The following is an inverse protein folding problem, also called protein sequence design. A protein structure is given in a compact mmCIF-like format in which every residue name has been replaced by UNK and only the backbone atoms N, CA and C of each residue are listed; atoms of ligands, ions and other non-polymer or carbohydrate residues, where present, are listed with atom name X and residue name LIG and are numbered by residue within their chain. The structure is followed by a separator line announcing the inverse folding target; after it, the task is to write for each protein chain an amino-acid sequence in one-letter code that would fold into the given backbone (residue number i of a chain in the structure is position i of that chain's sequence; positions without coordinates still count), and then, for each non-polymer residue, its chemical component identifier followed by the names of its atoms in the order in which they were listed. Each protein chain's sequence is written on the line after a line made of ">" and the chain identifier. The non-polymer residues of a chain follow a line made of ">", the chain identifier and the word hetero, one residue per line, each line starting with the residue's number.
data_IF_996881858855
#
_entry.id   IF_996881858855
#
_cell.length_a   1.000
_cell.length_b   1.000
_cell.length_c   1.000
_cell.angle_alpha   90.00
_cell.angle_beta   90.00
_cell.angle_gamma   90.00
#
_symmetry.space_group_name_H-M   'P 1'
#
loop_
_entity.id
_entity.type
_entity.pdbx_description
1 polymer ?
#
# COMPACT_ATOMS: atom_id res chain seq x y z
N UNK A 1 59.45 14.91 -0.79
CA UNK A 1 59.64 14.40 0.76
C UNK A 1 58.44 13.37 1.55
N UNK A 2 58.79 12.75 1.39
CA UNK A 2 58.97 11.98 2.82
C UNK A 2 58.15 11.84 3.81
N UNK A 3 57.19 11.20 4.25
CA UNK A 3 57.24 10.26 5.47
C UNK A 3 56.54 8.88 5.11
N UNK A 4 57.05 7.84 5.36
CA UNK A 4 57.49 6.49 5.74
C UNK A 4 57.71 6.50 7.26
N UNK A 5 57.08 5.67 8.33
CA UNK A 5 56.74 4.18 8.02
C UNK A 5 56.16 3.86 9.24
N UNK A 6 55.88 2.82 9.81
CA UNK A 6 56.02 1.72 10.45
C UNK A 6 55.00 1.78 11.82
N UNK A 7 54.55 0.56 12.85
CA UNK A 7 54.72 -1.26 12.64
C UNK A 7 53.30 -0.99 13.54
N UNK A 8 53.41 -2.43 13.33
CA UNK A 8 53.07 -3.85 13.97
C UNK A 8 52.89 -4.32 15.63
N UNK A 9 52.66 -5.11 15.59
CA UNK A 9 52.25 -5.67 17.12
C UNK A 9 50.73 -6.72 17.08
N UNK A 10 51.24 -7.92 16.94
CA UNK A 10 51.63 -8.70 17.08
C UNK A 10 51.89 -9.27 18.89
N UNK A 11 50.19 -10.24 19.20
CA UNK A 11 49.67 -10.50 20.61
C UNK A 11 49.04 -12.16 20.72
N UNK A 12 50.14 -12.82 20.42
CA UNK A 12 49.62 -15.10 20.50
C UNK A 12 49.46 -14.56 22.17
N UNK A 13 48.56 -15.69 22.17
CA UNK A 13 48.40 -15.91 23.67
C UNK A 13 48.02 -17.49 23.25
N UNK A 14 48.60 -18.68 23.45
CA UNK A 14 47.99 -19.96 22.96
C UNK A 14 47.32 -20.77 24.38
N UNK A 15 47.03 -21.86 24.54
CA UNK A 15 46.52 -22.73 25.26
C UNK A 15 44.90 -22.88 25.76
N UNK A 16 44.27 -23.82 25.43
CA UNK A 16 44.47 -24.93 25.66
C UNK A 16 43.22 -25.70 26.47
N UNK A 17 42.60 -26.59 25.92
CA UNK A 17 41.61 -27.85 26.69
C UNK A 17 40.26 -27.66 27.17
N UNK A 18 39.30 -27.81 27.38
CA UNK A 18 38.24 -28.72 27.67
C UNK A 18 37.33 -28.98 26.66
N UNK A 19 36.50 -30.84 27.31
CA UNK A 19 35.96 -31.70 27.17
C UNK A 19 34.71 -31.06 25.98
N UNK A 20 34.10 -31.83 25.13
CA UNK A 20 32.67 -31.67 24.60
C UNK A 20 31.71 -32.35 25.65
N UNK A 21 31.26 -31.38 26.07
CA UNK A 21 29.75 -31.30 27.04
C UNK A 21 28.77 -32.33 26.66
N UNK A 22 28.55 -33.04 26.47
CA UNK A 22 27.49 -33.85 25.90
C UNK A 22 26.24 -33.15 25.77
N UNK A 23 25.09 -32.90 24.99
CA UNK A 23 24.17 -32.21 24.76
C UNK A 23 23.17 -32.97 25.47
N UNK A 24 23.03 -32.23 26.48
CA UNK A 24 21.76 -32.93 27.51
C UNK A 24 21.04 -32.26 26.96
N UNK A 25 20.06 -33.22 27.16
CA UNK A 25 18.36 -32.54 26.17
C UNK A 25 17.60 -31.48 27.40
N UNK A 26 17.66 -30.80 27.17
CA UNK A 26 16.81 -29.75 27.52
C UNK A 26 15.23 -29.93 27.81
N UNK A 27 14.93 -30.26 28.41
CA UNK A 27 13.10 -30.20 28.31
C UNK A 27 12.85 -28.76 28.70
N UNK A 28 12.74 -28.08 27.59
CA UNK A 28 12.09 -26.86 27.20
C UNK A 28 10.43 -26.56 28.19
N UNK A 29 10.73 -26.60 29.17
CA UNK A 29 9.30 -25.84 29.70
C UNK A 29 8.66 -24.69 28.58
N UNK A 30 7.63 -25.34 28.30
CA UNK A 30 6.99 -23.99 27.39
C UNK A 30 6.68 -23.04 28.44
N UNK A 31 7.27 -21.37 28.58
CA UNK A 31 6.67 -20.51 29.06
C UNK A 31 5.56 -20.12 28.46
N UNK A 32 3.87 -20.69 28.59
CA UNK A 32 2.51 -20.23 27.96
C UNK A 32 2.71 -18.30 28.23
N UNK A 33 2.84 -17.76 27.28
CA UNK A 33 2.15 -16.52 26.76
C UNK A 33 1.85 -16.00 25.79
N UNK A 34 1.72 -16.91 24.77
CA UNK A 34 2.13 -16.33 23.26
C UNK A 34 0.96 -16.44 22.61
N UNK A 35 -0.28 -15.41 21.97
CA UNK A 35 -1.29 -15.94 21.42
C UNK A 35 -1.19 -15.84 19.89
N UNK A 36 -1.64 -17.20 19.39
CA UNK A 36 -1.72 -17.51 18.52
C UNK A 36 -2.77 -17.41 17.61
N UNK A 37 -1.84 -17.01 15.87
CA UNK A 37 -2.82 -16.74 15.08
C UNK A 37 -3.98 -17.14 14.54
N UNK A 38 -5.31 -17.45 14.36
CA UNK A 38 -6.38 -17.60 13.55
C UNK A 38 -6.17 -19.28 13.53
N UNK A 39 -6.82 -19.92 14.63
CA UNK A 39 -7.66 -21.01 13.88
C UNK A 39 -6.82 -22.65 13.74
N UNK A 40 -6.55 -23.18 14.44
CA UNK A 40 -6.28 -24.50 14.86
C UNK A 40 -7.29 -24.90 15.48
N UNK A 41 -8.43 -26.07 14.39
CA UNK A 41 -9.33 -26.54 14.46
C UNK A 41 -8.89 -28.21 14.37
N UNK A 42 -9.10 -28.90 15.36
CA UNK A 42 -8.58 -30.32 15.28
C UNK A 42 -9.03 -31.12 15.13
N UNK A 43 -8.27 -32.81 14.01
CA UNK A 43 -8.70 -33.66 13.60
C UNK A 43 -9.38 -34.22 14.57
N UNK A 44 -10.76 -34.77 13.44
CA UNK A 44 -11.51 -36.27 14.23
C UNK A 44 -12.73 -35.40 14.69
N UNK A 45 -13.90 -35.45 13.71
CA UNK A 45 -15.17 -35.59 14.02
C UNK A 45 -15.55 -36.79 12.59
N UNK A 46 -15.59 -37.58 12.31
CA UNK A 46 -16.04 -38.97 11.80
C UNK A 46 -17.82 -38.44 12.08
N UNK A 47 -18.12 -38.61 11.13
CA UNK A 47 -19.72 -38.60 10.76
C UNK A 47 -20.53 -37.50 10.91
N UNK A 48 -20.60 -37.02 9.85
CA UNK A 48 -22.19 -35.93 9.52
C UNK A 48 -22.19 -35.96 8.11
N UNK A 49 -23.27 -36.95 8.05
CA UNK A 49 -24.12 -37.01 6.40
C UNK A 49 -24.21 -35.29 6.14
N UNK A 50 -23.66 -34.91 5.05
CA UNK A 50 -24.08 -33.75 4.30
C UNK A 50 -25.13 -33.78 3.44
N UNK A 51 -26.25 -33.77 3.78
CA UNK A 51 -27.18 -33.62 2.78
C UNK A 51 -27.02 -32.59 1.01
N UNK A 52 -27.22 -32.71 -0.30
CA UNK A 52 -26.94 -32.35 -0.92
C UNK A 52 -27.26 -30.96 -1.00
N UNK A 53 -26.58 -29.86 -0.78
CA UNK A 53 -26.99 -28.63 -0.86
C UNK A 53 -27.60 -28.15 -1.78
N UNK A 54 -28.34 -27.27 -1.40
CA UNK A 54 -29.42 -26.85 -2.82
C UNK A 54 -28.61 -25.61 -3.64
N UNK A 55 -28.56 -25.54 -5.00
CA UNK A 55 -28.02 -24.43 -5.76
C UNK A 55 -28.73 -23.29 -5.20
N UNK A 56 -27.71 -22.63 -4.88
CA UNK A 56 -27.64 -21.26 -4.09
C UNK A 56 -27.99 -20.42 -5.91
N UNK A 57 -29.00 -19.43 -5.98
CA UNK A 57 -28.84 -19.11 -7.75
C UNK A 57 -28.03 -18.58 -7.81
N UNK A 58 -27.02 -18.19 -8.47
CA UNK A 58 -26.19 -17.75 -9.00
C UNK A 58 -26.47 -16.21 -8.78
N UNK A 59 -25.50 -15.25 -7.98
CA UNK A 59 -25.50 -13.69 -7.88
C UNK A 59 -25.37 -13.20 -9.00
N UNK A 60 -26.42 -12.68 -9.43
CA UNK A 60 -26.77 -11.34 -10.43
C UNK A 60 -25.06 -11.14 -10.70
N UNK A 61 -24.37 -10.75 -11.51
CA UNK A 61 -23.02 -9.51 -11.63
C UNK A 61 -23.99 -8.40 -11.10
N UNK A 62 -23.64 -7.24 -9.86
CA UNK A 62 -23.50 -6.55 -10.12
C UNK A 62 -22.80 -5.65 -11.14
N UNK A 63 -24.20 -5.44 -11.96
CA UNK A 63 -24.07 -4.88 -13.16
C UNK A 63 -23.44 -3.17 -12.45
N UNK A 64 -22.23 -2.98 -13.16
CA UNK A 64 -21.71 -1.88 -12.25
C UNK A 64 -22.47 -0.61 -12.71
N UNK A 65 -22.60 -0.28 -11.06
CA UNK A 65 -23.53 0.77 -11.30
C UNK A 65 -22.97 1.88 -11.16
N UNK A 66 -22.40 2.69 -12.38
CA UNK A 66 -21.89 3.71 -13.47
C UNK A 66 -22.03 4.96 -12.43
N UNK A 67 -21.09 5.10 -11.55
CA UNK A 67 -20.86 6.38 -10.52
C UNK A 67 -21.34 7.74 -11.26
N UNK A 68 -22.10 8.23 -11.39
CA UNK A 68 -22.19 9.30 -12.35
C UNK A 68 -22.26 10.74 -10.18
N UNK A 69 -21.23 11.76 -10.74
CA UNK A 69 -21.53 12.90 -9.45
C UNK A 69 -22.92 13.38 -9.40
N UNK A 70 -23.28 13.98 -8.42
CA UNK A 70 -24.44 14.58 -8.08
C UNK A 70 -24.15 15.88 -8.17
N UNK A 71 -25.02 16.57 -9.31
CA UNK A 71 -24.98 18.29 -9.16
C UNK A 71 -25.58 18.66 -8.00
N UNK A 72 -25.02 19.94 -7.43
CA UNK A 72 -25.20 20.30 -6.00
C UNK A 72 -24.46 20.72 -5.22
N UNK A 73 -23.04 20.81 -5.39
CA UNK A 73 -21.97 20.66 -4.41
C UNK A 73 -22.22 22.26 -4.01
N UNK A 74 -21.61 22.32 -2.50
CA UNK A 74 -21.30 23.70 -2.29
C UNK A 74 -19.78 24.03 -2.40
N UNK A 75 -19.53 25.03 -3.21
CA UNK A 75 -18.45 25.24 -3.46
C UNK A 75 -17.59 25.88 -2.46
N UNK A 76 -16.29 24.87 -2.70
CA UNK A 76 -15.07 25.24 -1.71
C UNK A 76 -13.71 25.39 -2.14
N UNK A 77 -13.43 26.81 -2.54
CA UNK A 77 -12.86 27.46 -2.65
C UNK A 77 -11.01 27.25 -2.35
N UNK A 78 -11.36 26.68 -0.80
CA UNK A 78 -9.83 26.43 -0.48
C UNK A 78 -9.26 25.11 -0.76
N UNK A 79 -10.38 24.11 -1.14
CA UNK A 79 -10.27 22.63 -1.38
C UNK A 79 -9.20 22.36 -2.76
N UNK A 80 -8.39 21.36 -2.21
CA UNK A 80 -7.67 20.95 -3.83
C UNK A 80 -7.77 19.26 -3.95
N UNK A 81 -7.58 18.72 -4.83
CA UNK A 81 -7.68 17.29 -4.86
C UNK A 81 -6.68 16.81 -5.90
N UNK A 82 -5.80 15.62 -5.91
CA UNK A 82 -4.66 15.68 -6.45
C UNK A 82 -5.10 14.13 -6.68
N UNK A 83 -5.41 13.74 -8.21
CA UNK A 83 -5.79 12.60 -8.74
C UNK A 83 -5.11 11.72 -9.44
N UNK A 84 -4.61 10.52 -9.14
CA UNK A 84 -3.71 9.90 -9.78
C UNK A 84 -4.03 8.76 -10.85
N UNK A 85 -4.21 8.33 -11.41
CA UNK A 85 -5.03 6.88 -12.48
C UNK A 85 -3.83 6.23 -13.14
N UNK A 86 -3.45 5.05 -12.71
CA UNK A 86 -1.92 4.27 -13.55
C UNK A 86 -2.22 3.05 -14.11
N UNK A 87 -3.05 3.04 -15.44
CA UNK A 87 -3.60 2.22 -15.88
C UNK A 87 -2.19 1.57 -16.77
N UNK A 88 -1.34 1.96 -17.60
CA UNK A 88 -0.74 1.57 -18.53
C UNK A 88 1.06 1.52 -17.78
N UNK A 89 1.98 0.85 -17.29
CA UNK A 89 3.06 0.97 -16.55
C UNK A 89 3.83 1.28 -17.63
N UNK A 90 5.29 1.75 -17.76
CA UNK A 90 5.72 1.77 -18.38
C UNK A 90 7.28 0.50 -18.70
N UNK A 91 7.15 -0.21 -17.69
CA UNK A 91 7.86 -1.35 -17.50
C UNK A 91 6.91 -2.64 -17.46
N UNK A 92 7.30 -3.73 -17.76
CA UNK A 92 6.42 -5.01 -17.99
C UNK A 92 5.83 -5.30 -16.43
N UNK A 93 4.97 -4.19 -16.33
CA UNK A 93 4.09 -5.05 -15.06
C UNK A 93 2.42 -5.04 -15.88
N UNK A 94 1.40 -5.66 -15.01
CA UNK A 94 0.46 -6.32 -15.73
C UNK A 94 -0.71 -4.52 -15.00
N UNK A 95 -1.16 -4.66 -16.61
CA UNK A 95 -2.23 -3.49 -16.44
C UNK A 95 -3.13 -3.03 -15.14
N UNK A 96 -3.24 -2.13 -14.56
CA UNK A 96 -4.02 -1.80 -13.83
C UNK A 96 -5.26 -1.10 -14.37
N UNK A 97 -6.15 -2.37 -15.36
CA UNK A 97 -7.15 -2.03 -16.12
C UNK A 97 -8.55 -1.33 -15.22
N UNK A 98 -8.86 0.05 -15.77
CA UNK A 98 -9.90 1.10 -15.31
C UNK A 98 -9.01 2.11 -14.03
N UNK A 99 -7.89 2.20 -13.97
CA UNK A 99 -7.43 2.63 -13.17
C UNK A 99 -7.22 4.35 -13.83
N UNK A 100 -7.30 4.76 -15.23
CA UNK A 100 -7.40 5.62 -15.68
C UNK A 100 -8.59 6.49 -15.83
N UNK A 101 -9.78 5.53 -15.85
CA UNK A 101 -10.94 5.72 -15.71
C UNK A 101 -11.68 6.27 -14.45
N UNK A 102 -11.34 5.32 -13.39
CA UNK A 102 -11.60 5.53 -12.27
C UNK A 102 -11.21 7.39 -11.75
N UNK A 103 -9.81 7.38 -12.75
CA UNK A 103 -8.89 8.48 -12.11
C UNK A 103 -9.81 9.72 -12.44
N UNK A 104 -10.61 9.57 -13.74
CA UNK A 104 -11.21 10.48 -14.75
C UNK A 104 -12.63 11.03 -14.00
N UNK A 105 -13.19 9.68 -13.64
CA UNK A 105 -14.49 9.72 -12.61
C UNK A 105 -14.40 10.72 -11.53
N UNK A 106 -13.32 10.09 -10.98
CA UNK A 106 -13.21 10.57 -9.63
C UNK A 106 -12.91 12.36 -9.69
N UNK A 107 -12.06 13.12 -11.07
CA UNK A 107 -12.05 13.98 -11.04
C UNK A 107 -13.46 15.18 -11.12
N UNK A 108 -14.21 14.51 -11.96
CA UNK A 108 -15.75 14.78 -12.50
C UNK A 108 -16.17 14.96 -10.96
N UNK A 109 -16.13 13.60 -10.03
CA UNK A 109 -16.78 13.87 -8.98
C UNK A 109 -16.03 14.76 -8.10
N UNK A 110 -15.04 15.51 -8.14
CA UNK A 110 -14.51 16.42 -7.13
C UNK A 110 -15.04 17.66 -7.54
N UNK A 111 -15.31 18.11 -9.11
CA UNK A 111 -15.41 19.15 -9.60
C UNK A 111 -17.26 19.73 -9.35
N UNK A 112 -18.17 18.28 -9.58
CA UNK A 112 -19.88 18.40 -9.46
C UNK A 112 -19.95 18.33 -7.88
N UNK A 113 -19.45 17.27 -7.29
CA UNK A 113 -20.09 16.77 -6.01
C UNK A 113 -18.83 17.45 -4.81
N UNK A 114 -17.75 17.34 -5.10
CA UNK A 114 -17.26 18.42 -3.98
C UNK A 114 -17.23 19.66 -3.82
N UNK A 115 -17.53 19.92 -5.22
CA UNK A 115 -17.21 21.89 -6.00
C UNK A 115 -15.94 22.35 -5.66
N UNK A 116 -15.49 21.49 -5.77
CA UNK A 116 -13.71 22.11 -5.99
C UNK A 116 -13.73 22.73 -7.72
N UNK A 117 -13.14 24.13 -7.37
CA UNK A 117 -12.45 24.47 -8.50
C UNK A 117 -11.65 23.75 -9.70
N UNK A 118 -12.02 23.95 -10.97
CA UNK A 118 -11.29 23.00 -11.58
C UNK A 118 -9.84 23.37 -11.83
N UNK A 119 -9.52 24.74 -11.59
CA UNK A 119 -8.19 24.94 -11.14
C UNK A 119 -7.34 24.41 -10.00
N UNK A 120 -7.81 24.02 -8.75
CA UNK A 120 -7.81 23.36 -7.59
C UNK A 120 -7.85 21.79 -8.16
N UNK A 121 -8.19 20.74 -9.35
CA UNK A 121 -8.10 19.50 -9.44
C UNK A 121 -6.71 19.04 -10.45
N UNK A 122 -5.75 18.46 -10.05
CA UNK A 122 -4.69 17.99 -10.66
C UNK A 122 -4.82 16.47 -11.14
N UNK A 123 -5.30 16.24 -12.38
CA UNK A 123 -5.15 14.67 -12.89
C UNK A 123 -4.13 14.12 -13.57
N UNK A 124 -3.39 13.38 -13.76
CA UNK A 124 -2.68 12.73 -13.75
C UNK A 124 -2.51 10.74 -14.27
N UNK A 125 -2.46 10.78 -15.22
CA UNK A 125 -3.28 9.55 -15.78
C UNK A 125 -1.76 9.08 -16.52
N UNK A 126 -1.53 7.69 -16.47
CA UNK A 126 -1.03 6.61 -17.56
C UNK A 126 0.44 7.60 -18.08
N UNK A 127 0.95 8.08 -18.82
CA UNK A 127 2.01 7.99 -19.29
C UNK A 127 2.62 9.87 -18.46
N UNK A 128 1.44 10.79 -17.98
CA UNK A 128 1.67 11.58 -17.18
C UNK A 128 1.77 11.33 -15.87
N UNK A 129 1.26 10.11 -14.70
CA UNK A 129 1.12 9.63 -13.63
C UNK A 129 2.85 9.07 -13.69
N UNK A 130 3.80 9.86 -13.88
CA UNK A 130 5.46 9.55 -13.56
C UNK A 130 5.50 10.17 -12.07
N UNK A 131 6.64 9.40 -11.63
CA UNK A 131 7.15 9.71 -10.21
C UNK A 131 7.34 11.38 -10.37
N UNK A 132 8.45 12.14 -11.23
CA UNK A 132 8.91 13.05 -11.52
C UNK A 132 6.97 13.66 -11.75
N UNK A 133 6.34 13.91 -12.11
CA UNK A 133 5.39 14.29 -12.25
C UNK A 133 4.44 14.57 -10.53
N UNK A 134 4.20 13.22 -9.94
CA UNK A 134 4.18 13.46 -8.93
C UNK A 134 4.43 13.97 -7.68
N UNK A 135 5.95 13.92 -7.73
CA UNK A 135 6.76 14.74 -7.06
C UNK A 135 7.06 16.26 -7.89
N UNK A 136 6.79 16.25 -8.63
CA UNK A 136 6.65 18.01 -9.34
C UNK A 136 5.23 18.53 -8.74
N UNK A 137 4.28 17.91 -9.36
CA UNK A 137 2.89 18.60 -8.18
C UNK A 137 2.49 18.40 -7.27
N UNK A 138 3.51 17.45 -6.16
CA UNK A 138 3.44 17.47 -4.39
C UNK A 138 4.26 18.50 -3.82
N UNK A 139 5.32 18.93 -4.96
CA UNK A 139 6.70 19.57 -4.32
C UNK A 139 6.50 21.04 -4.82
N UNK A 140 6.12 21.22 -6.10
CA UNK A 140 5.76 22.87 -6.92
C UNK A 140 4.80 23.02 -6.79
N UNK A 141 3.48 22.41 -7.58
CA UNK A 141 2.57 22.76 -7.67
C UNK A 141 1.20 23.26 -6.33
N UNK A 142 1.14 22.05 -5.52
CA UNK A 142 1.13 22.05 -4.24
C UNK A 142 1.22 23.31 -3.11
N UNK A 143 2.69 23.83 -3.28
CA UNK A 143 3.07 24.80 -2.46
C UNK A 143 2.38 25.86 -2.79
N UNK A 144 2.59 26.36 -4.17
CA UNK A 144 1.82 27.67 -4.72
C UNK A 144 0.54 27.89 -4.76
N UNK A 145 -0.70 26.68 -4.87
CA UNK A 145 -2.21 26.38 -5.46
C UNK A 145 -2.61 26.29 -3.56
N UNK A 146 -2.08 25.93 -2.50
CA UNK A 146 -2.78 25.49 -1.52
C UNK A 146 -2.76 26.46 -0.48
N UNK A 147 -3.53 26.96 0.10
CA UNK A 147 -3.48 27.82 1.30
C UNK A 147 -3.46 26.55 2.84
N UNK A 148 -2.63 27.28 3.89
CA UNK A 148 -2.33 26.60 5.02
C UNK A 148 -3.20 25.73 5.93
N UNK A 149 -4.72 26.30 5.70
CA UNK A 149 -6.04 25.51 5.77
C UNK A 149 -6.78 25.20 5.21
N UNK A 150 -5.59 24.93 3.25
CA UNK A 150 -7.02 23.96 2.55
C UNK A 150 -7.16 22.69 3.00
N UNK A 151 -8.23 21.81 2.35
CA UNK A 151 -8.83 20.67 2.45
C UNK A 151 -7.70 19.95 1.12
N UNK A 152 -7.21 19.00 1.38
CA UNK A 152 -6.74 18.81 0.65
C UNK A 152 -6.92 16.97 0.37
N UNK A 153 -7.45 16.60 -0.51
CA UNK A 153 -7.97 15.28 -1.08
C UNK A 153 -7.03 14.60 -1.98
N UNK A 154 -6.67 13.37 -1.89
CA UNK A 154 -5.14 12.59 -2.73
C UNK A 154 -5.95 11.36 -3.16
N UNK A 155 -6.21 11.28 -4.58
CA UNK A 155 -7.11 9.73 -5.13
C UNK A 155 -5.81 9.13 -5.96
N UNK A 156 -5.73 7.80 -5.61
CA UNK A 156 -4.90 7.09 -6.24
C UNK A 156 -5.21 5.70 -6.81
N UNK A 157 -5.83 5.08 -8.15
CA UNK A 157 -5.77 3.87 -8.82
C UNK A 157 -4.98 3.27 -9.40
#
# INVERSE_FOLDING_TARGET
>A
MRWLAIGLGMGMALLGCSAPMAIGKVRAEATEDFPQPWGAVGDNLVGSTIAPASPAPARRSAESAELKPRDGAVMRPKAVAIVVGVESYRVRLPKATGAARDAALFAAFAERTLGLSRGNIKLLTDSDATRSSIDAVLDEWLGKNVDRDAELFFFFA
#
